data_IF_547017848261
#
_entry.id   IF_547017848261
#
_cell.length_a   1.000
_cell.length_b   1.000
_cell.length_c   1.000
_cell.angle_alpha   90.00
_cell.angle_beta   90.00
_cell.angle_gamma   90.00
#
_symmetry.space_group_name_H-M   'P 1'
#
loop_
_entity.id
_entity.type
_entity.pdbx_description
1 polymer ?
#
# COMPACT_ATOMS: atom_id res chain seq x y z
N UNK A 1 -21.56 -20.56 -23.41
CA UNK A 1 -20.42 -20.28 -22.65
C UNK A 1 -20.08 -20.32 -21.34
N UNK A 2 -19.55 -21.00 -20.44
CA UNK A 2 -19.58 -21.18 -19.46
C UNK A 2 -19.26 -20.52 -18.28
N UNK A 3 -19.92 -19.60 -17.26
CA UNK A 3 -19.55 -18.95 -16.21
C UNK A 3 -18.91 -19.90 -15.19
N UNK A 4 -17.84 -20.04 -15.30
CA UNK A 4 -17.36 -20.74 -14.22
C UNK A 4 -17.05 -19.80 -13.11
N UNK A 5 -17.73 -19.94 -12.21
CA UNK A 5 -17.46 -19.28 -10.56
C UNK A 5 -16.63 -19.80 -10.00
N UNK A 6 -15.05 -18.98 -10.18
CA UNK A 6 -14.01 -19.41 -9.58
C UNK A 6 -13.82 -19.96 -8.32
N UNK A 7 -13.38 -21.49 -8.26
CA UNK A 7 -13.32 -22.36 -6.77
C UNK A 7 -12.84 -20.73 -5.63
N UNK A 8 -13.34 -21.28 -5.03
CA UNK A 8 -13.09 -20.70 -3.47
C UNK A 8 -11.39 -20.61 -2.77
N UNK A 9 -10.94 -21.23 -2.66
CA UNK A 9 -9.65 -21.87 -2.84
C UNK A 9 -8.62 -20.95 -3.61
N UNK A 10 -8.64 -20.66 -5.21
CA UNK A 10 -8.26 -19.83 -5.70
C UNK A 10 -8.74 -18.54 -5.83
N UNK A 11 -9.87 -18.09 -5.28
CA UNK A 11 -10.69 -16.69 -4.92
C UNK A 11 -9.37 -16.20 -3.63
N UNK A 12 -9.12 -16.94 -3.07
CA UNK A 12 -8.53 -16.59 -1.55
C UNK A 12 -7.13 -16.40 -1.73
N UNK A 13 -6.54 -17.05 -2.66
CA UNK A 13 -4.90 -16.18 -3.33
C UNK A 13 -4.87 -15.42 -3.97
N UNK A 14 -5.97 -14.69 -4.46
CA UNK A 14 -6.06 -12.72 -4.45
C UNK A 14 -6.82 -12.18 -3.90
N UNK A 15 -7.08 -11.98 -2.94
CA UNK A 15 -6.96 -11.64 -1.39
C UNK A 15 -6.11 -10.87 -0.78
N UNK A 16 -6.15 -9.74 -0.46
CA UNK A 16 -4.74 -9.38 0.49
C UNK A 16 -4.84 -10.26 1.98
N UNK A 17 -3.67 -10.21 2.44
CA UNK A 17 -3.06 -11.27 3.95
C UNK A 17 -4.26 -10.05 4.95
N UNK A 18 -4.65 -10.93 5.74
CA UNK A 18 -5.40 -10.49 6.65
C UNK A 18 -4.97 -11.48 8.10
N UNK A 19 -4.00 -11.08 8.69
CA UNK A 19 -3.51 -9.95 8.85
C UNK A 19 -2.58 -9.21 8.09
N UNK A 20 -2.25 -8.44 7.41
CA UNK A 20 -1.15 -8.26 6.87
C UNK A 20 0.41 -8.05 7.87
N UNK A 21 1.26 -8.76 7.70
CA UNK A 21 2.99 -8.67 8.32
C UNK A 21 3.65 -7.00 7.96
N UNK A 22 2.98 -6.47 9.23
CA UNK A 22 3.61 -5.04 9.44
C UNK A 22 5.42 -5.27 10.18
N UNK A 23 6.42 -5.20 10.01
CA UNK A 23 6.93 -4.94 10.61
C UNK A 23 7.96 -3.70 10.60
N UNK A 24 8.05 -3.02 11.74
CA UNK A 24 8.43 -1.50 11.24
C UNK A 24 10.17 -1.81 11.55
N UNK A 25 10.96 -0.67 10.63
CA UNK A 25 12.25 -0.70 10.08
C UNK A 25 12.54 0.55 11.40
N UNK A 26 13.80 -0.15 12.19
CA UNK A 26 14.12 0.11 13.08
C UNK A 26 15.22 1.37 13.13
N UNK A 27 15.40 2.34 12.45
CA UNK A 27 16.48 2.85 12.10
C UNK A 27 17.01 4.38 12.79
N UNK A 28 16.25 4.76 13.30
CA UNK A 28 16.55 5.63 14.52
C UNK A 28 17.69 5.52 14.73
N UNK A 29 18.02 4.92 15.76
CA UNK A 29 19.68 5.16 16.36
C UNK A 29 20.54 5.02 15.13
N UNK A 30 20.66 4.42 14.34
CA UNK A 30 21.44 4.49 12.75
C UNK A 30 21.45 5.97 12.75
N UNK A 31 20.02 6.36 11.92
CA UNK A 31 20.18 7.98 11.49
C UNK A 31 20.62 8.82 12.65
N UNK A 32 20.82 8.91 13.85
CA UNK A 32 20.77 9.93 14.45
C UNK A 32 22.35 9.83 14.95
N UNK A 33 23.06 8.83 14.84
CA UNK A 33 24.41 8.73 14.75
C UNK A 33 25.38 9.69 13.58
N UNK A 34 24.08 9.84 12.34
CA UNK A 34 24.99 10.46 11.21
C UNK A 34 25.19 11.88 11.83
N UNK A 35 26.39 12.59 10.62
CA UNK A 35 26.58 13.78 10.75
C UNK A 35 25.52 14.71 10.24
N UNK A 36 25.79 16.06 10.28
CA UNK A 36 24.78 17.09 9.37
C UNK A 36 24.66 16.79 7.85
N UNK A 37 26.03 16.68 7.23
CA UNK A 37 26.18 16.01 5.74
C UNK A 37 25.75 14.62 5.67
N UNK A 38 25.81 13.78 6.22
CA UNK A 38 25.35 12.41 5.99
C UNK A 38 23.76 12.43 6.17
N UNK A 39 22.99 13.06 7.00
CA UNK A 39 21.45 13.22 6.94
C UNK A 39 21.22 14.13 5.83
N UNK A 40 22.16 15.35 5.64
CA UNK A 40 21.46 16.01 4.55
C UNK A 40 21.56 14.96 3.21
N UNK A 41 22.94 14.15 2.95
CA UNK A 41 22.51 13.13 1.53
C UNK A 41 21.89 12.06 1.66
N UNK A 42 21.17 11.82 3.03
CA UNK A 42 20.32 10.55 3.05
C UNK A 42 18.91 10.81 2.93
N UNK A 43 18.67 12.35 3.08
CA UNK A 43 17.56 12.51 2.91
C UNK A 43 17.52 12.99 1.53
N UNK A 44 18.50 13.71 0.36
CA UNK A 44 18.35 13.73 -0.82
C UNK A 44 17.86 12.04 -1.45
N UNK A 45 19.00 11.32 -1.18
CA UNK A 45 18.84 10.24 -1.88
C UNK A 45 17.31 9.33 -1.71
N UNK A 46 17.21 9.47 -0.19
CA UNK A 46 15.43 8.64 -0.21
C UNK A 46 14.31 9.43 -1.01
N UNK A 47 14.19 11.27 -1.05
CA UNK A 47 13.72 11.64 -2.02
C UNK A 47 13.98 10.93 -2.96
N UNK A 48 15.11 10.97 -3.74
CA UNK A 48 15.27 10.49 -5.19
C UNK A 48 14.77 9.12 -5.28
N UNK A 49 15.15 8.47 -4.66
CA UNK A 49 14.51 6.97 -4.46
C UNK A 49 12.96 7.04 -4.52
N UNK A 50 12.33 7.63 -3.53
CA UNK A 50 10.60 8.01 -3.46
C UNK A 50 10.14 8.34 -5.07
N UNK A 51 10.92 9.42 -5.72
CA UNK A 51 10.57 9.82 -6.85
C UNK A 51 10.22 9.06 -8.20
N UNK A 52 10.88 7.81 -7.92
CA UNK A 52 10.79 6.85 -8.59
C UNK A 52 9.39 6.00 -8.62
N UNK A 53 8.68 5.99 -7.57
CA UNK A 53 7.49 5.57 -7.31
C UNK A 53 5.98 5.45 -8.60
N UNK A 54 6.01 6.59 -8.94
CA UNK A 54 5.11 6.45 -9.98
C UNK A 54 5.63 5.76 -11.09
N UNK A 55 6.78 5.56 -11.47
CA UNK A 55 7.40 4.73 -12.68
C UNK A 55 7.03 3.34 -12.14
N UNK A 56 7.39 2.81 -11.09
CA UNK A 56 6.72 1.46 -10.58
C UNK A 56 5.67 0.96 -11.08
N UNK A 57 4.64 2.42 -10.29
CA UNK A 57 3.18 1.99 -10.38
C UNK A 57 2.63 1.74 -12.33
N UNK A 58 3.83 3.11 -12.95
CA UNK A 58 3.13 2.49 -14.58
C UNK A 58 3.77 0.99 -14.93
N UNK A 59 4.75 0.64 -14.78
CA UNK A 59 5.44 -0.58 -14.98
C UNK A 59 4.66 -1.64 -14.12
N UNK A 60 3.79 -2.06 -13.30
CA UNK A 60 3.05 -3.03 -12.61
C UNK A 60 1.80 -3.14 -13.67
N UNK A 61 0.80 -2.09 -13.68
CA UNK A 61 -0.50 -1.65 -14.55
C UNK A 61 -1.17 -0.57 -14.68
N UNK A 62 -1.60 -0.34 -15.33
CA UNK A 62 -2.63 0.60 -15.90
C UNK A 62 -3.54 1.41 -14.97
N UNK A 63 -3.81 0.71 -13.86
CA UNK A 63 -4.73 0.95 -13.00
C UNK A 63 -3.99 1.39 -11.46
N UNK A 64 -2.88 1.41 -11.38
CA UNK A 64 -2.08 1.01 -10.13
C UNK A 64 -1.84 2.73 -9.78
N UNK A 65 -1.71 3.54 -10.97
CA UNK A 65 -1.39 5.27 -10.70
C UNK A 65 -2.71 5.87 -10.14
N UNK A 66 -3.99 5.28 -10.26
CA UNK A 66 -4.89 5.78 -9.93
C UNK A 66 -5.46 5.32 -8.11
N UNK A 67 -4.95 4.24 -8.18
CA UNK A 67 -5.36 3.22 -6.77
C UNK A 67 -4.62 4.06 -5.85
N UNK A 68 -3.12 4.32 -6.57
CA UNK A 68 -2.02 5.10 -5.41
C UNK A 68 -2.68 6.76 -5.37
N UNK A 69 -3.09 6.71 -5.93
CA UNK A 69 -3.84 8.58 -6.29
C UNK A 69 -5.15 8.26 -5.27
N UNK A 70 -5.78 7.65 -5.21
CA UNK A 70 -7.19 7.45 -4.38
C UNK A 70 -7.10 6.95 -2.97
N UNK A 71 -5.85 5.95 -2.86
CA UNK A 71 -5.47 5.51 -1.70
C UNK A 71 -5.01 7.24 -0.34
N UNK A 72 -3.93 7.90 -1.41
CA UNK A 72 -3.45 9.11 -0.50
C UNK A 72 -4.54 10.13 -0.88
N UNK A 73 -5.53 10.20 -1.37
CA UNK A 73 -6.30 11.21 -1.75
C UNK A 73 -7.23 11.04 -0.26
N UNK A 74 -7.56 9.78 -0.14
CA UNK A 74 -8.55 9.20 1.36
C UNK A 74 -7.72 9.85 2.48
N UNK A 75 -6.24 9.55 2.32
CA UNK A 75 -5.48 10.00 4.01
C UNK A 75 -5.34 10.97 3.98
N UNK A 76 -5.37 12.19 3.46
CA UNK A 76 -5.18 13.19 2.96
C UNK A 76 -6.57 14.06 3.33
N UNK A 77 -7.60 13.60 2.90
CA UNK A 77 -9.31 14.12 3.45
C UNK A 77 -9.44 14.10 4.70
N UNK A 78 -8.84 12.86 5.69
CA UNK A 78 -9.03 12.17 6.92
C UNK A 78 -7.72 13.28 7.78
N UNK A 79 -6.85 13.44 6.85
CA UNK A 79 -5.63 13.50 7.98
C UNK A 79 -5.18 11.72 8.65
N UNK A 80 -5.54 11.04 8.23
CA UNK A 80 -5.20 9.33 9.02
C UNK A 80 -6.87 8.94 9.99
N UNK A 81 -7.46 10.15 10.15
CA UNK A 81 -8.82 9.96 11.06
C UNK A 81 -9.74 8.65 10.58
N UNK A 82 -8.81 7.30 9.99
CA UNK A 82 -9.86 6.66 9.00
C UNK A 82 -11.09 6.28 9.85
N UNK A 83 -10.99 5.89 11.24
CA UNK A 83 -12.84 5.37 11.86
C UNK A 83 -13.69 6.60 11.57
N UNK A 84 -12.99 8.13 11.73
CA UNK A 84 -14.14 9.31 11.37
C UNK A 84 -14.41 9.04 10.01
N UNK A 85 -13.72 8.60 8.89
CA UNK A 85 -13.83 8.66 7.81
C UNK A 85 -14.96 7.67 7.36
N UNK A 86 -14.56 6.41 8.06
CA UNK A 86 -15.36 5.32 7.76
C UNK A 86 -17.08 5.46 8.35
N UNK A 87 -17.06 6.15 9.72
CA UNK A 87 -18.16 6.46 10.18
C UNK A 87 -19.02 7.64 9.07
N UNK A 88 -18.88 8.33 8.57
CA UNK A 88 -19.46 9.54 7.91
C UNK A 88 -19.70 8.54 6.86
N UNK A 89 -18.69 7.35 5.95
CA UNK A 89 -19.14 6.68 4.31
C UNK A 89 -20.15 5.57 5.36
N UNK A 90 -20.63 5.66 6.49
CA UNK A 90 -21.36 4.45 6.75
C UNK A 90 -20.95 3.26 6.44
N UNK A 91 -19.41 2.79 6.74
CA UNK A 91 -18.85 1.73 6.82
C UNK A 91 -18.79 0.79 7.51
N UNK A 92 -18.71 -0.48 8.21
CA UNK A 92 -18.23 -1.05 8.84
C UNK A 92 -16.79 -1.21 9.38
N UNK A 93 -16.45 -1.27 10.40
CA UNK A 93 -15.09 -1.84 11.30
C UNK A 93 -14.40 -2.99 10.36
N UNK A 94 -15.05 -3.82 9.60
CA UNK A 94 -14.79 -4.96 9.20
C UNK A 94 -14.32 -4.13 7.64
N UNK A 95 -15.08 -3.37 7.05
CA UNK A 95 -15.02 -2.63 5.67
C UNK A 95 -13.75 -1.90 5.89
N UNK A 96 -13.71 -0.98 6.89
CA UNK A 96 -12.39 -0.32 6.79
C UNK A 96 -10.76 -1.28 7.23
N UNK A 97 -10.91 -2.15 7.81
CA UNK A 97 -9.83 -3.10 8.43
C UNK A 97 -9.79 -3.76 6.80
N UNK A 98 -10.54 -4.43 6.03
CA UNK A 98 -10.11 -5.17 4.65
C UNK A 98 -9.38 -3.58 3.49
N UNK A 99 -10.31 -2.55 3.90
CA UNK A 99 -9.50 -1.99 2.86
C UNK A 99 -8.10 -0.88 3.14
N UNK A 100 -7.81 -0.98 4.86
CA UNK A 100 -6.40 -0.92 5.06
C UNK A 100 -5.68 -1.56 4.94
N UNK A 101 -5.80 -2.95 4.99
CA UNK A 101 -4.79 -4.25 4.66
C UNK A 101 -4.65 -4.20 3.37
N UNK A 102 -5.56 -3.74 2.41
CA UNK A 102 -5.46 -3.92 1.16
C UNK A 102 -4.39 -2.26 0.96
N UNK A 103 -4.68 -1.61 1.14
CA UNK A 103 -3.29 0.08 1.11
C UNK A 103 -2.18 -0.58 1.42
N UNK A 104 -2.31 -1.13 2.85
CA UNK A 104 -0.83 -1.71 3.16
C UNK A 104 0.30 -2.27 2.56
N UNK A 105 -0.77 -2.98 1.38
CA UNK A 105 0.07 -3.85 1.09
C UNK A 105 0.14 -3.77 -0.78
N UNK A 106 -0.81 -2.79 -1.12
CA UNK A 106 -0.73 -2.05 -2.42
C UNK A 106 0.60 -1.51 -2.43
N UNK A 107 0.45 -0.16 -1.21
CA UNK A 107 1.76 0.69 -0.65
C UNK A 107 2.99 0.19 -0.97
N UNK A 108 3.04 -1.19 0.46
CA UNK A 108 4.33 -1.96 0.40
C UNK A 108 4.97 -2.30 -1.14
N UNK A 109 3.74 -2.95 -1.76
CA UNK A 109 4.38 -3.69 -2.92
C UNK A 109 4.90 -2.27 -4.42
N UNK A 110 4.18 -1.28 -3.90
CA UNK A 110 4.15 0.00 -4.83
C UNK A 110 3.53 -0.55 -6.25
N UNK A 111 2.33 -1.36 -6.24
CA UNK A 111 1.50 -2.34 -6.90
C UNK A 111 0.81 -2.67 -6.94
N UNK A 112 -0.62 -3.61 -7.57
CA UNK A 112 -2.01 -4.28 -7.32
C UNK A 112 -1.33 -5.95 -7.40
N UNK A 113 0.12 -6.14 -7.56
CA UNK A 113 0.69 -7.43 -7.95
C UNK A 113 1.29 -7.89 -6.70
N UNK A 114 1.31 -8.74 -6.23
CA UNK A 114 2.33 -9.19 -4.60
C UNK A 114 4.18 -8.98 -5.71
N UNK A 115 4.75 -8.51 -5.34
CA UNK A 115 6.17 -8.52 -5.36
C UNK A 115 7.18 -9.04 -5.12
N UNK A 116 6.58 -10.53 -4.01
CA UNK A 116 6.98 -11.87 -4.36
C UNK A 116 6.11 -13.14 -4.53
N UNK A 117 6.22 -13.63 -6.24
CA UNK A 117 5.29 -14.67 -6.56
C UNK A 117 4.26 -13.84 -8.05
N UNK A 118 4.64 -12.61 -8.34
CA UNK A 118 3.90 -12.13 -9.17
C UNK A 118 2.51 -12.47 -9.59
N UNK A 119 1.88 -12.48 -8.40
CA UNK A 119 0.33 -12.95 -8.56
C UNK A 119 -0.60 -11.88 -7.80
N UNK A 120 -1.88 -11.16 -9.02
CA UNK A 120 -2.33 -10.50 -8.75
C UNK A 120 -3.47 -10.23 -7.92
N UNK A 121 -2.76 -9.47 -6.91
CA UNK A 121 -4.15 -9.06 -5.67
C UNK A 121 -5.31 -8.30 -6.39
N UNK A 122 -5.79 -8.65 -7.25
CA UNK A 122 -7.41 -7.42 -7.63
C UNK A 122 -8.36 -7.93 -6.28
N UNK A 123 -8.75 -6.20 -6.36
CA UNK A 123 -9.64 -5.58 -5.59
C UNK A 123 -11.27 -6.04 -5.89
#
# INVERSE_FOLDING_TARGET
MVNEAMDEGTRKQYLADDPPTVVPLTIAPHFNALNDKEKKYAHYISRAAFSGTRINLRQVSAESEAIYDFIITLHKSCNGDWKKLASQAKLSNEDLKHFLSYAAQFIGNTGNYRSFGDSKGKS
#
